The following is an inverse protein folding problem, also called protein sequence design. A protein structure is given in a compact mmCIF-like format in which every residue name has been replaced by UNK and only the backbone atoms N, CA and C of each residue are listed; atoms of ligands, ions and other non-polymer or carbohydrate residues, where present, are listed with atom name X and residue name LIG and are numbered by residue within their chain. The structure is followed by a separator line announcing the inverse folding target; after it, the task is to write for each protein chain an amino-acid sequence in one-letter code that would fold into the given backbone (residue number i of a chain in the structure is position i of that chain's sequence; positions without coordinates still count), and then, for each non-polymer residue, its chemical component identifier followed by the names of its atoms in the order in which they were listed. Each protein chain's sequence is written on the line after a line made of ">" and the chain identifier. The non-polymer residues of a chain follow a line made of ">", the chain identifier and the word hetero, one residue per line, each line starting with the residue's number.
data_IF_266925267658
#
_entry.id   IF_266925267658
#
_cell.length_a   1.000
_cell.length_b   1.000
_cell.length_c   1.000
_cell.angle_alpha   90.00
_cell.angle_beta   90.00
_cell.angle_gamma   90.00
#
_symmetry.space_group_name_H-M   'P 1'
#
loop_
_entity.id
_entity.type
_entity.pdbx_description
1 polymer ?
#
# COMPACT_ATOMS: atom_id res chain seq x y z
N UNK A 1 -1.73 -1.28 -10.16
CA UNK A 1 -1.45 -2.81 -10.76
C UNK A 1 -1.52 -2.64 -12.56
N UNK A 2 -0.81 -3.41 -12.94
CA UNK A 2 -1.07 -3.43 -14.51
C UNK A 2 -2.82 -4.07 -15.07
N UNK A 3 -3.01 -3.34 -15.51
CA UNK A 3 -4.57 -3.33 -16.07
C UNK A 3 -4.70 -4.45 -16.52
N UNK A 4 -4.35 -5.75 -17.52
CA UNK A 4 -4.35 -6.45 -17.92
C UNK A 4 -4.33 -7.85 -16.61
N UNK A 5 -3.32 -7.46 -15.93
CA UNK A 5 -3.26 -8.54 -14.46
C UNK A 5 -4.20 -8.31 -13.81
N UNK A 6 -5.03 -7.32 -13.54
CA UNK A 6 -6.58 -7.20 -12.84
C UNK A 6 -7.49 -7.63 -13.53
N UNK A 7 -7.34 -7.44 -14.64
CA UNK A 7 -8.79 -8.01 -15.41
C UNK A 7 -8.80 -9.54 -15.66
N UNK A 8 -7.41 -10.04 -15.87
CA UNK A 8 -7.65 -11.52 -15.95
C UNK A 8 -8.25 -12.42 -15.37
N UNK A 9 -8.52 -12.05 -13.96
CA UNK A 9 -8.63 -13.41 -13.05
C UNK A 9 -10.85 -13.15 -13.30
N UNK A 10 -10.70 -11.50 -13.51
CA UNK A 10 -12.45 -11.75 -13.44
C UNK A 10 -13.01 -12.63 -14.84
N UNK A 11 -11.89 -12.63 -15.82
CA UNK A 11 -12.73 -13.45 -16.95
C UNK A 11 -12.34 -14.82 -16.90
N UNK A 12 -11.34 -15.41 -16.11
CA UNK A 12 -10.90 -16.78 -16.48
C UNK A 12 -10.89 -17.65 -15.55
N UNK A 13 -11.01 -16.75 -14.19
CA UNK A 13 -11.08 -17.95 -12.73
C UNK A 13 -12.46 -17.44 -11.86
N UNK A 14 -13.22 -16.04 -11.71
CA UNK A 14 -13.96 -16.18 -11.15
C UNK A 14 -15.16 -16.74 -11.68
N UNK A 15 -15.46 -17.00 -13.57
CA UNK A 15 -16.42 -17.66 -13.41
C UNK A 15 -16.44 -19.11 -13.20
N UNK A 16 -15.85 -19.36 -13.13
CA UNK A 16 -14.94 -21.12 -13.08
C UNK A 16 -15.22 -21.19 -11.60
N UNK A 17 -15.02 -20.50 -10.43
CA UNK A 17 -15.18 -20.14 -9.14
C UNK A 17 -16.88 -20.47 -9.06
N UNK A 18 -17.62 -19.57 -9.64
CA UNK A 18 -19.08 -19.29 -9.67
C UNK A 18 -19.50 -20.13 -9.63
N UNK A 19 -19.07 -21.09 -11.22
CA UNK A 19 -19.99 -22.26 -11.46
C UNK A 19 -19.62 -23.28 -9.98
N UNK A 20 -18.12 -23.83 -9.93
CA UNK A 20 -18.22 -24.06 -8.87
C UNK A 20 -19.31 -24.47 -7.59
N UNK A 21 -19.46 -23.17 -7.27
CA UNK A 21 -19.69 -23.03 -6.01
C UNK A 21 -21.70 -23.28 -5.90
N UNK A 22 -21.88 -22.83 -7.27
CA UNK A 22 -23.52 -22.86 -7.22
C UNK A 22 -24.08 -24.34 -8.08
N UNK A 23 -22.94 -25.17 -8.70
CA UNK A 23 -23.33 -26.58 -8.72
C UNK A 23 -23.70 -26.94 -6.97
N UNK A 24 -23.32 -26.37 -5.90
CA UNK A 24 -23.75 -26.90 -4.85
C UNK A 24 -24.30 -25.78 -3.98
N UNK A 25 -25.40 -24.97 -4.95
CA UNK A 25 -26.52 -24.31 -3.84
C UNK A 25 -25.48 -22.92 -3.29
N UNK A 26 -24.35 -22.79 -3.32
CA UNK A 26 -23.72 -21.65 -2.92
C UNK A 26 -23.45 -20.42 -4.10
N UNK A 27 -23.57 -18.88 -3.32
CA UNK A 27 -23.45 -17.69 -4.21
C UNK A 27 -22.08 -16.98 -3.40
N UNK A 28 -21.44 -16.91 -4.86
CA UNK A 28 -20.12 -16.18 -4.04
C UNK A 28 -20.24 -14.72 -5.04
N UNK A 29 -20.22 -13.67 -4.58
CA UNK A 29 -19.64 -12.43 -4.91
C UNK A 29 -18.58 -12.04 -4.71
N UNK A 30 -18.05 -10.67 -5.08
CA UNK A 30 -16.68 -10.05 -5.02
C UNK A 30 -16.68 -9.62 -3.77
N UNK A 31 -15.38 -9.54 -2.98
CA UNK A 31 -15.33 -9.06 -1.51
C UNK A 31 -15.43 -7.32 -1.90
N UNK A 32 -15.68 -6.61 -0.69
CA UNK A 32 -16.81 -7.22 0.48
C UNK A 32 -17.82 -6.18 0.46
N UNK A 33 -18.99 -6.31 1.74
CA UNK A 33 -20.33 -6.50 1.49
C UNK A 33 -20.93 -5.10 1.70
N UNK A 34 -22.04 -5.01 2.27
CA UNK A 34 -22.83 -3.92 1.94
C UNK A 34 -22.14 -2.36 2.17
N UNK A 35 -22.63 -1.21 0.98
CA UNK A 35 -21.70 -0.20 1.60
C UNK A 35 -22.74 0.72 0.99
N UNK A 36 -22.56 2.11 1.37
CA UNK A 36 -23.00 3.39 0.29
C UNK A 36 -21.68 3.70 0.51
N UNK A 37 -22.23 4.37 -0.76
CA UNK A 37 -21.39 6.03 -1.59
C UNK A 37 -22.31 6.61 -1.95
N UNK A 38 -22.52 8.35 -1.99
CA UNK A 38 -22.57 9.23 -2.12
C UNK A 38 -24.32 8.81 -2.22
N UNK A 39 -24.54 8.40 -0.94
CA UNK A 39 -26.28 8.35 -0.72
C UNK A 39 -26.55 7.05 -1.48
N UNK A 40 -26.41 6.10 -2.05
CA UNK A 40 -26.50 5.12 -3.13
C UNK A 40 -25.74 3.69 -2.43
N UNK A 41 -26.90 2.41 -1.71
CA UNK A 41 -26.32 1.60 -0.83
C UNK A 41 -26.18 0.93 -2.23
N UNK A 42 -25.09 0.01 -1.99
CA UNK A 42 -24.50 -1.09 -2.93
C UNK A 42 -24.21 -2.12 -2.31
N UNK A 43 -22.91 -2.48 -2.86
CA UNK A 43 -21.69 -3.96 -2.60
C UNK A 43 -20.37 -2.85 -2.97
N UNK A 44 -19.12 -3.18 -2.30
CA UNK A 44 -18.24 -2.58 -2.13
C UNK A 44 -17.25 -3.43 -1.09
N UNK A 45 -15.87 -3.00 -1.34
CA UNK A 45 -14.68 -3.35 -0.52
C UNK A 45 -14.43 -2.51 0.27
N UNK A 46 -14.23 -3.06 1.77
CA UNK A 46 -13.42 -2.04 2.84
C UNK A 46 -12.50 -1.51 2.63
N UNK A 47 -10.85 -2.14 2.07
CA UNK A 47 -9.68 -1.83 2.52
C UNK A 47 -9.10 -1.85 1.28
N UNK A 48 -8.62 -0.72 0.59
CA UNK A 48 -7.67 -1.50 -1.07
C UNK A 48 -6.04 -0.96 -0.58
N UNK A 49 -5.83 -0.44 0.64
CA UNK A 49 -4.11 -0.78 1.06
C UNK A 49 -3.14 -1.58 0.62
N UNK A 50 -2.12 -1.46 -0.14
CA UNK A 50 -1.07 -2.92 -0.22
C UNK A 50 -0.84 -3.56 1.18
N UNK A 51 -0.78 -3.28 2.00
CA UNK A 51 -1.20 -4.28 3.35
C UNK A 51 -1.86 -5.54 3.35
N UNK A 52 -2.80 -5.16 2.09
CA UNK A 52 -3.70 -6.14 2.17
C UNK A 52 -3.49 -7.64 0.88
N UNK A 53 -3.28 -8.49 0.83
CA UNK A 53 -2.51 -9.57 0.22
C UNK A 53 -2.90 -9.41 -1.34
N UNK A 54 -4.22 -9.07 -1.75
CA UNK A 54 -4.81 -8.92 -3.49
C UNK A 54 -4.50 -7.98 -3.87
N UNK A 55 -3.87 -6.33 -3.25
CA UNK A 55 -3.62 -5.08 -3.74
C UNK A 55 -2.13 -5.50 -3.68
N UNK A 56 -1.48 -5.96 -2.71
CA UNK A 56 0.18 -6.42 -2.69
C UNK A 56 0.30 -6.77 -3.97
N UNK A 57 -0.30 -7.68 -4.37
CA UNK A 57 -0.04 -8.91 -5.20
C UNK A 57 -0.55 -8.03 -6.40
N UNK A 58 -0.75 -7.49 -7.09
CA UNK A 58 -1.06 -6.50 -7.75
C UNK A 58 0.23 -5.56 -8.21
N UNK A 59 0.48 -4.85 -7.18
CA UNK A 59 2.42 -4.02 -6.95
C UNK A 59 2.96 -4.91 -7.39
N UNK A 60 3.73 -6.33 -6.93
CA UNK A 60 4.13 -7.34 -7.27
C UNK A 60 4.19 -8.19 -8.68
N UNK A 61 3.47 -7.78 -9.24
CA UNK A 61 3.09 -8.35 -10.31
C UNK A 61 2.44 -9.34 -10.76
N UNK A 62 1.68 -9.99 -9.67
CA UNK A 62 1.20 -11.47 -9.54
C UNK A 62 -0.64 -11.28 -9.70
N UNK A 63 -0.80 -12.59 -9.92
CA UNK A 63 -2.22 -12.93 -9.69
C UNK A 63 -2.39 -13.23 -7.92
N UNK A 64 -3.22 -12.28 -7.43
CA UNK A 64 -3.95 -12.76 -5.95
C UNK A 64 -5.15 -12.47 -5.75
N UNK A 65 -5.83 -13.41 -5.16
CA UNK A 65 -6.98 -13.59 -4.89
C UNK A 65 -7.11 -13.68 -3.24
N UNK A 66 -7.92 -12.66 -2.87
CA UNK A 66 -8.32 -12.93 -1.45
C UNK A 66 -9.50 -14.11 -0.74
N UNK A 67 -9.88 -14.89 -0.88
CA UNK A 67 -11.43 -15.92 -0.29
C UNK A 67 -10.63 -15.66 1.20
N UNK A 68 -12.48 -15.14 1.19
CA UNK A 68 -13.37 -15.54 2.59
C UNK A 68 -14.37 -15.97 2.49
N UNK A 69 -15.12 -16.90 3.62
CA UNK A 69 -16.28 -17.41 3.79
C UNK A 69 -16.59 -16.73 4.54
N UNK A 70 -17.27 -15.69 5.38
CA UNK A 70 -17.31 -15.23 6.36
C UNK A 70 -19.14 -15.34 6.71
N UNK A 71 -19.08 -15.49 8.16
CA UNK A 71 -20.42 -16.06 8.33
C UNK A 71 -21.82 -16.34 7.40
N UNK A 72 -21.55 -17.76 7.27
CA UNK A 72 -22.63 -19.00 6.00
C UNK A 72 -23.74 -19.44 7.45
N UNK A 73 -24.30 -18.56 7.58
CA UNK A 73 -25.50 -18.87 8.35
C UNK A 73 -26.78 -19.60 7.91
N UNK A 74 -27.07 -18.92 6.44
CA UNK A 74 -27.80 -19.23 5.44
C UNK A 74 -27.21 -19.63 4.33
N UNK A 75 -28.00 -20.41 3.48
CA UNK A 75 -27.71 -21.14 1.73
C UNK A 75 -28.86 -20.52 1.06
N UNK A 76 -28.53 -20.03 -0.25
CA UNK A 76 -29.13 -19.77 -1.44
C UNK A 76 -29.20 -21.00 -1.86
N UNK A 77 -30.62 -21.38 -2.31
CA UNK A 77 -30.74 -22.63 -3.02
C UNK A 77 -30.95 -22.04 -4.10
N UNK A 78 -30.82 -23.69 -5.41
CA UNK A 78 -30.81 -22.80 -7.07
C UNK A 78 -32.35 -22.66 -6.99
N UNK A 79 -33.36 -23.24 -6.46
CA UNK A 79 -34.65 -22.43 -6.48
C UNK A 79 -34.78 -20.48 -6.40
N UNK A 80 -33.34 -20.39 -5.70
CA UNK A 80 -33.36 -18.74 -5.28
C UNK A 80 -34.49 -18.60 -3.79
N UNK A 81 -34.55 -19.50 -2.81
CA UNK A 81 -35.10 -19.73 -1.57
C UNK A 81 -33.69 -19.80 -0.76
N UNK A 82 -33.94 -18.81 0.30
CA UNK A 82 -32.68 -19.10 1.53
C UNK A 82 -33.19 -19.74 2.59
N UNK A 83 -32.18 -20.97 2.79
CA UNK A 83 -32.76 -21.77 3.88
C UNK A 83 -31.71 -21.55 5.30
N UNK A 84 -31.95 -21.77 6.22
CA UNK A 84 -31.07 -21.66 7.52
C UNK A 84 -30.09 -22.84 7.12
N UNK A 85 -29.06 -22.62 7.67
CA UNK A 85 -27.74 -23.80 7.66
C UNK A 85 -27.79 -24.13 9.42
N UNK A 86 -28.31 -25.26 9.38
CA UNK A 86 -27.88 -26.29 11.01
C UNK A 86 -26.79 -25.95 11.63
N UNK A 87 -26.96 -25.56 12.87
CA UNK A 87 -25.83 -25.11 13.48
C UNK A 87 -24.20 -25.83 13.56
N UNK A 88 -24.43 -27.03 13.36
CA UNK A 88 -23.67 -28.08 13.67
C UNK A 88 -23.30 -28.73 12.11
N UNK A 89 -23.62 -28.11 10.87
CA UNK A 89 -23.40 -27.89 9.41
C UNK A 89 -22.38 -26.84 9.30
N UNK A 90 -22.61 -25.69 10.17
CA UNK A 90 -22.10 -24.46 9.75
C UNK A 90 -20.77 -24.53 9.11
N UNK A 91 -19.76 -25.10 10.10
CA UNK A 91 -18.43 -25.60 10.25
C UNK A 91 -18.29 -26.28 8.54
N UNK A 92 -18.95 -27.25 8.21
CA UNK A 92 -18.74 -27.94 7.15
C UNK A 92 -18.64 -27.16 5.71
N UNK A 93 -19.97 -26.35 5.89
CA UNK A 93 -20.29 -25.18 4.72
C UNK A 93 -19.15 -24.54 4.58
N UNK A 94 -18.64 -23.86 5.44
CA UNK A 94 -17.97 -23.05 5.58
C UNK A 94 -16.32 -23.42 4.50
N UNK A 95 -15.94 -25.02 4.96
CA UNK A 95 -14.82 -25.03 5.13
C UNK A 95 -14.71 -25.91 3.26
N UNK A 96 -16.08 -26.03 2.87
CA UNK A 96 -16.88 -26.65 1.39
C UNK A 96 -16.64 -25.26 0.17
N UNK A 97 -17.02 -24.30 0.80
CA UNK A 97 -16.76 -23.13 -0.36
C UNK A 97 -15.11 -22.88 -0.58
N UNK A 98 -14.77 -22.78 0.54
CA UNK A 98 -13.27 -22.58 0.27
C UNK A 98 -12.52 -23.54 -0.04
N UNK A 99 -13.01 -24.95 0.11
CA UNK A 99 -12.37 -26.28 -1.01
C UNK A 99 -13.08 -26.03 -2.48
N UNK A 100 -14.52 -25.57 -2.55
CA UNK A 100 -14.70 -25.91 -4.14
C UNK A 100 -13.92 -24.63 -5.11
N UNK A 101 -13.54 -23.21 -4.34
CA UNK A 101 -13.15 -22.21 -4.57
C UNK A 101 -11.36 -22.48 -5.03
N UNK A 102 -10.71 -23.10 -4.01
CA UNK A 102 -9.57 -23.20 -4.28
C UNK A 102 -8.90 -24.74 -5.32
N UNK A 103 -10.47 -25.68 -5.45
CA UNK A 103 -10.01 -26.40 -6.43
C UNK A 103 -10.08 -25.78 -7.52
N UNK A 104 -10.90 -24.95 -8.07
CA UNK A 104 -11.00 -24.14 -9.13
C UNK A 104 -10.07 -23.16 -9.90
N UNK A 105 -9.64 -22.34 -8.87
CA UNK A 105 -8.32 -21.63 -8.79
C UNK A 105 -7.04 -22.39 -9.53
N UNK A 106 -6.61 -23.70 -8.58
CA UNK A 106 -5.90 -24.56 -9.09
C UNK A 106 -5.92 -24.97 -10.24
N UNK A 107 -7.31 -25.98 -10.54
CA UNK A 107 -7.35 -25.93 -11.82
C UNK A 107 -7.46 -25.25 -13.32
N UNK A 108 -8.07 -24.18 -13.26
CA UNK A 108 -7.84 -22.94 -14.18
C UNK A 108 -5.99 -22.57 -14.01
N UNK A 109 -5.32 -22.62 -12.99
CA UNK A 109 -3.87 -22.35 -13.09
C UNK A 109 -3.02 -23.36 -13.83
N UNK A 110 -3.34 -25.04 -13.66
CA UNK A 110 -3.37 -26.16 -14.61
C UNK A 110 -3.16 -25.41 -15.74
N UNK A 111 -4.56 -25.44 -16.21
CA UNK A 111 -5.26 -25.64 -17.90
C UNK A 111 -4.27 -24.21 -18.54
N UNK A 112 -4.27 -23.27 -17.92
CA UNK A 112 -4.00 -21.95 -18.23
C UNK A 112 -2.92 -21.25 -17.85
N UNK A 113 -1.78 -22.33 -17.60
CA UNK A 113 -0.61 -22.16 -16.93
C UNK A 113 0.58 -21.20 -18.16
N UNK A 114 0.17 -21.74 -19.08
CA UNK A 114 1.25 -20.37 -20.61
C UNK A 114 0.55 -18.96 -20.16
N UNK A 115 -0.72 -18.83 -20.19
CA UNK A 115 -1.26 -17.72 -20.08
C UNK A 115 -0.70 -16.74 -18.78
N UNK A 116 -1.10 -17.31 -18.03
CA UNK A 116 -0.53 -16.76 -16.67
C UNK A 116 1.08 -16.62 -16.55
N UNK A 117 2.00 -17.32 -17.10
CA UNK A 117 2.96 -17.34 -17.54
C UNK A 117 3.51 -15.86 -17.88
N UNK A 118 3.15 -16.09 -19.55
CA UNK A 118 3.05 -15.17 -20.30
C UNK A 118 2.34 -13.55 -19.73
N UNK A 119 1.30 -13.35 -19.04
CA UNK A 119 0.48 -12.03 -18.21
C UNK A 119 1.71 -11.64 -17.46
N UNK A 120 2.13 -12.44 -16.77
CA UNK A 120 3.23 -12.08 -15.39
C UNK A 120 3.90 -11.75 -15.47
N UNK A 121 5.06 -12.14 -16.50
CA UNK A 121 5.87 -12.06 -16.81
C UNK A 121 5.79 -10.39 -17.76
N UNK A 122 5.01 -10.60 -18.69
CA UNK A 122 4.76 -9.07 -19.49
C UNK A 122 4.64 -8.01 -18.23
N UNK A 123 3.82 -8.16 -17.09
CA UNK A 123 4.06 -6.60 -16.09
C UNK A 123 5.01 -6.91 -15.72
N UNK A 124 5.97 -7.93 -15.13
CA UNK A 124 6.76 -6.99 -14.44
C UNK A 124 8.17 -6.92 -15.58
N UNK A 125 8.21 -7.21 -16.87
CA UNK A 125 8.77 -6.45 -17.79
C UNK A 125 8.54 -5.25 -18.04
N UNK A 126 7.03 -4.98 -18.38
CA UNK A 126 6.81 -3.21 -18.35
C UNK A 126 6.94 -2.65 -16.75
N UNK A 127 6.98 -3.30 -16.00
CA UNK A 127 7.65 -2.44 -14.62
C UNK A 127 9.00 -1.69 -14.75
N UNK A 128 9.53 -3.17 -14.87
CA UNK A 128 11.25 -2.85 -15.25
C UNK A 128 11.40 -1.63 -16.26
N UNK A 129 10.90 -2.05 -17.28
CA UNK A 129 10.60 -0.72 -18.75
C UNK A 129 10.49 0.76 -18.08
N UNK A 130 9.38 0.31 -17.63
CA UNK A 130 8.80 2.09 -17.26
C UNK A 130 10.12 2.72 -15.63
N UNK A 131 10.19 1.41 -14.95
CA UNK A 131 11.46 2.31 -14.23
C UNK A 131 12.69 2.33 -14.70
N UNK A 132 13.11 1.60 -15.06
CA UNK A 132 14.07 2.15 -16.27
C UNK A 132 13.99 3.41 -17.03
N UNK A 133 12.77 3.67 -17.37
CA UNK A 133 12.71 5.03 -18.55
C UNK A 133 12.13 5.83 -17.34
N UNK A 134 12.05 5.97 -16.11
CA UNK A 134 11.17 7.28 -15.17
C UNK A 134 9.97 7.15 -15.94
N UNK A 135 8.89 6.38 -16.56
CA UNK A 135 8.01 6.41 -17.25
C UNK A 135 6.67 5.87 -16.44
N UNK A 136 5.77 6.72 -17.00
CA UNK A 136 4.53 6.30 -16.13
C UNK A 136 4.09 7.57 -14.87
N UNK A 137 3.46 6.91 -14.28
CA UNK A 137 2.78 8.04 -13.18
C UNK A 137 2.43 6.67 -12.22
N UNK A 138 2.99 7.55 -10.93
CA UNK A 138 3.03 6.78 -9.46
C UNK A 138 1.40 7.80 -9.04
N UNK A 139 0.29 6.69 -8.03
CA UNK A 139 -1.17 7.33 -7.96
C UNK A 139 -0.37 7.64 -6.55
N UNK A 140 -0.98 8.56 -6.02
CA UNK A 140 -1.08 9.30 -4.63
C UNK A 140 -2.03 9.19 -3.84
N UNK A 141 -3.40 9.80 -5.01
CA UNK A 141 -4.64 9.53 -4.68
C UNK A 141 -4.99 9.19 -5.73
N UNK A 142 -6.72 8.57 -5.02
CA UNK A 142 -7.53 7.95 -5.72
C UNK A 142 -8.87 8.05 -5.34
N UNK A 143 -10.03 7.83 -5.60
CA UNK A 143 -11.56 7.72 -4.77
C UNK A 143 -12.33 6.82 -5.49
N UNK A 144 -12.42 5.86 -4.93
CA UNK A 144 -13.99 4.92 -5.38
C UNK A 144 -14.83 5.25 -6.92
N UNK A 145 -14.92 4.29 -6.92
CA UNK A 145 -16.10 4.52 -8.57
C UNK A 145 -17.12 3.57 -8.81
N UNK A 146 -17.90 3.81 -9.03
CA UNK A 146 -18.95 2.73 -9.92
C UNK A 146 -18.16 1.68 -10.65
N UNK A 147 -18.21 0.01 -10.89
CA UNK A 147 -17.90 -0.81 -12.03
C UNK A 147 -19.39 -0.97 -13.14
N UNK A 148 -20.19 -0.99 -12.55
CA UNK A 148 -21.78 -1.03 -12.98
C UNK A 148 -22.46 -1.67 -11.72
N UNK A 149 -23.76 -1.79 -12.16
CA UNK A 149 -25.01 -2.49 -11.23
C UNK A 149 -24.81 -3.71 -11.72
N UNK A 150 -24.95 -4.76 -10.76
CA UNK A 150 -24.93 -5.69 -10.78
C UNK A 150 -25.91 -6.90 -9.68
N UNK A 151 -26.66 -8.03 -10.06
CA UNK A 151 -27.06 -8.49 -9.43
C UNK A 151 -26.60 -9.33 -8.15
N UNK A 152 -26.96 -8.53 -6.95
CA UNK A 152 -25.94 -9.26 -5.77
C UNK A 152 -27.63 -9.45 -4.19
N UNK A 153 -27.03 -10.71 -4.09
CA UNK A 153 -27.80 -11.14 -2.56
C UNK A 153 -27.57 -9.90 -1.16
N UNK A 154 -28.58 -8.70 -1.15
CA UNK A 154 -28.53 -7.68 0.02
C UNK A 154 -29.48 -8.02 1.12
N UNK A 155 -29.32 -7.73 2.20
CA UNK A 155 -29.96 -7.74 3.53
C UNK A 155 -31.17 -6.88 3.26
N UNK A 156 -32.42 -7.65 3.31
CA UNK A 156 -33.39 -7.19 3.72
C UNK A 156 -34.76 -7.58 4.45
N UNK A 157 -34.69 -6.51 5.67
CA UNK A 157 -35.54 -6.50 6.08
C UNK A 157 -37.00 -6.63 6.26
N UNK A 158 -37.93 -6.94 4.63
CA UNK A 158 -38.59 -6.87 4.45
C UNK A 158 -38.83 -8.26 3.93
N UNK A 159 -37.97 -8.50 3.34
CA UNK A 159 -37.71 -10.16 3.42
C UNK A 159 -38.22 -11.03 4.27
N UNK A 160 -38.81 -12.08 4.02
CA UNK A 160 -38.84 -13.68 5.29
C UNK A 160 -37.90 -14.23 5.51
N UNK A 161 -36.60 -14.16 4.51
CA UNK A 161 -35.35 -14.78 4.91
C UNK A 161 -34.25 -13.79 5.18
N UNK A 162 -34.42 -12.35 5.49
CA UNK A 162 -33.30 -11.35 5.61
C UNK A 162 -32.73 -10.93 4.37
N UNK A 163 -33.16 -11.78 3.28
CA UNK A 163 -32.11 -11.32 2.24
C UNK A 163 -32.88 -11.19 1.06
N UNK A 164 -32.80 -10.23 0.06
CA UNK A 164 -33.28 -10.35 -1.23
C UNK A 164 -32.53 -10.47 -2.37
N UNK A 165 -32.39 -10.53 -3.47
CA UNK A 165 -31.95 -10.29 -4.79
C UNK A 165 -32.07 -8.97 -5.57
N UNK A 166 -31.24 -8.22 -5.55
CA UNK A 166 -31.47 -6.64 -5.86
C UNK A 166 -30.28 -6.29 -7.29
N UNK A 167 -30.44 -5.66 -8.23
CA UNK A 167 -29.81 -4.48 -8.81
C UNK A 167 -29.08 -3.39 -8.25
N UNK A 168 -27.80 -3.62 -7.93
CA UNK A 168 -27.04 -2.30 -6.90
C UNK A 168 -25.65 -2.43 -7.43
N UNK A 169 -25.06 -1.29 -7.36
CA UNK A 169 -23.64 -0.58 -7.56
C UNK A 169 -23.20 -0.99 -7.14
N UNK A 170 -21.87 -1.15 -7.84
CA UNK A 170 -20.76 -2.58 -7.30
C UNK A 170 -19.53 -1.32 -7.51
N UNK A 171 -19.07 -0.95 -6.61
CA UNK A 171 -18.21 0.15 -5.52
C UNK A 171 -16.31 -0.97 -5.40
N UNK A 172 -16.37 -0.96 -6.89
CA UNK A 172 -15.07 -1.84 -6.87
C UNK A 172 -13.66 -1.57 -8.02
N UNK A 173 -14.46 -0.47 -8.02
CA UNK A 173 -13.56 0.43 -9.07
C UNK A 173 -13.13 1.57 -7.96
N UNK A 174 -11.14 1.68 -8.55
CA UNK A 174 -10.76 2.89 -8.09
C UNK A 174 -10.46 3.80 -9.51
N UNK A 175 -10.12 5.04 -9.09
CA UNK A 175 -9.60 5.82 -10.21
C UNK A 175 -8.42 7.38 -9.52
N UNK A 176 -7.60 6.76 -10.01
CA UNK A 176 -6.43 7.95 -9.89
C UNK A 176 -6.92 9.57 -9.75
N UNK A 177 -6.85 10.44 -8.73
CA UNK A 177 -7.20 11.82 -8.51
C UNK A 177 -5.94 12.66 -8.18
N UNK A 178 -5.08 11.85 -8.10
CA UNK A 178 -3.70 12.96 -8.23
C UNK A 178 -2.39 11.83 -8.19
N UNK A 179 -1.36 12.28 -8.74
CA UNK A 179 -0.54 11.31 -9.39
C UNK A 179 0.88 12.29 -9.69
N UNK A 180 2.16 11.59 -9.25
CA UNK A 180 3.33 12.19 -9.31
C UNK A 180 4.15 11.42 -10.42
N UNK A 181 5.57 12.04 -11.16
CA UNK A 181 6.20 11.13 -12.56
C UNK A 181 6.82 9.78 -11.79
N UNK A 182 6.91 8.62 -12.35
CA UNK A 182 8.30 7.82 -11.86
C UNK A 182 9.48 8.20 -12.07
N UNK A 183 10.75 7.99 -10.97
CA UNK A 183 11.55 8.28 -11.22
C UNK A 183 12.39 7.22 -11.38
N UNK A 184 13.39 7.34 -12.03
CA UNK A 184 14.83 5.95 -12.13
C UNK A 184 15.02 5.18 -10.82
N UNK A 185 14.90 6.24 -9.75
CA UNK A 185 15.13 5.24 -8.03
C UNK A 185 15.32 6.24 -7.44
N UNK A 186 15.57 5.89 -5.81
CA UNK A 186 15.53 6.72 -4.72
C UNK A 186 16.71 6.81 -4.17
N UNK A 187 17.21 7.75 -3.44
CA UNK A 187 18.64 8.04 -2.71
C UNK A 187 17.65 7.74 -1.49
N UNK A 188 18.81 7.10 -0.71
CA UNK A 188 18.60 6.88 1.42
C UNK A 188 20.25 6.76 1.83
N UNK A 189 19.89 7.86 2.66
CA UNK A 189 20.88 8.18 4.06
C UNK A 189 20.93 6.98 4.61
N UNK A 190 22.68 6.73 5.07
CA UNK A 190 23.06 5.86 6.06
C UNK A 190 21.88 6.17 7.19
N UNK A 191 21.27 6.73 7.65
CA UNK A 191 20.30 6.61 8.56
C UNK A 191 19.21 5.82 8.37
N UNK A 192 18.97 5.89 6.97
CA UNK A 192 18.00 4.81 6.59
C UNK A 192 18.56 3.19 6.69
N UNK A 193 19.08 3.01 6.73
CA UNK A 193 19.71 1.59 6.53
C UNK A 193 18.92 0.54 7.42
N UNK A 194 18.34 0.68 8.18
CA UNK A 194 16.99 0.00 9.22
C UNK A 194 16.16 -0.80 7.96
N UNK A 195 15.86 -0.18 6.82
CA UNK A 195 14.47 0.10 5.89
C UNK A 195 15.47 -1.03 4.93
N UNK A 196 16.13 -1.07 4.67
CA UNK A 196 17.02 -1.94 3.83
C UNK A 196 16.87 -3.34 3.82
N UNK A 197 15.97 -4.28 4.93
CA UNK A 197 16.29 -5.74 4.89
C UNK A 197 15.08 -6.55 4.88
N UNK A 198 13.90 -4.76 5.06
CA UNK A 198 12.57 -5.11 4.39
C UNK A 198 12.20 -4.75 3.20
N UNK A 199 13.13 -3.98 2.27
CA UNK A 199 13.27 -3.87 1.11
C UNK A 199 13.69 -5.61 0.28
N UNK A 200 15.05 -5.76 1.18
CA UNK A 200 15.50 -7.21 0.72
C UNK A 200 14.28 -8.25 0.82
N UNK A 201 13.53 -8.06 1.97
CA UNK A 201 12.33 -9.34 1.84
C UNK A 201 11.28 -9.57 0.96
N UNK A 202 11.15 -8.05 0.62
CA UNK A 202 10.33 -8.16 -0.71
C UNK A 202 11.01 -8.28 -2.33
N UNK A 203 12.35 -8.73 -2.44
CA UNK A 203 12.89 -8.99 -3.21
C UNK A 203 13.50 -7.78 -4.10
N UNK A 204 13.56 -6.83 -3.27
CA UNK A 204 14.06 -5.59 -3.76
C UNK A 204 15.39 -5.20 -3.94
N UNK A 205 16.39 -5.40 -5.02
CA UNK A 205 17.93 -4.88 -5.15
C UNK A 205 17.82 -3.66 -4.43
N UNK A 206 18.90 -3.51 -3.79
CA UNK A 206 19.59 -2.55 -3.46
C UNK A 206 20.90 -2.09 -3.26
N UNK A 207 21.18 -1.30 -3.41
CA UNK A 207 22.65 -0.66 -4.40
C UNK A 207 23.21 0.03 -2.43
N UNK A 208 24.83 -0.26 -2.87
CA UNK A 208 25.43 0.57 -1.89
C UNK A 208 26.25 1.71 -2.32
N UNK A 209 26.90 2.96 -1.97
CA UNK A 209 27.90 4.08 -2.58
C UNK A 209 29.49 3.40 -2.11
N UNK A 210 29.82 3.46 -2.70
CA UNK A 210 31.52 2.58 -2.26
C UNK A 210 32.49 4.38 -2.59
N UNK A 211 31.90 5.05 -2.61
CA UNK A 211 33.01 6.27 -2.82
C UNK A 211 31.78 7.67 -3.27
N UNK A 212 31.96 8.80 -3.10
CA UNK A 212 31.70 9.88 -3.08
C UNK A 212 30.77 10.33 -4.48
N UNK A 213 29.88 10.64 -4.80
CA UNK A 213 29.76 11.55 -5.78
C UNK A 213 28.49 12.69 -5.68
N UNK A 214 28.45 13.25 -6.60
CA UNK A 214 27.25 14.89 -6.46
C UNK A 214 26.23 14.35 -7.72
N UNK A 215 25.47 14.15 -7.12
CA UNK A 215 24.13 13.75 -8.11
C UNK A 215 22.62 14.57 -7.90
N UNK A 216 21.94 14.99 -9.03
CA UNK A 216 21.10 15.64 -9.38
C UNK A 216 19.93 14.92 -8.72
N UNK A 217 19.20 15.30 -7.61
CA UNK A 217 17.78 14.61 -7.51
C UNK A 217 16.76 15.87 -6.79
N UNK A 218 15.61 15.09 -6.87
CA UNK A 218 14.28 16.00 -6.01
C UNK A 218 14.06 15.65 -4.59
N UNK A 219 13.73 16.19 -4.18
CA UNK A 219 13.81 16.32 -2.57
C UNK A 219 12.54 16.56 -2.17
N UNK A 220 12.16 16.32 -1.07
CA UNK A 220 10.85 16.39 -0.80
C UNK A 220 11.37 16.60 0.97
N UNK A 221 10.25 18.02 1.16
CA UNK A 221 10.52 18.65 2.22
C UNK A 221 9.25 18.50 2.93
N UNK A 222 8.64 17.76 3.95
CA UNK A 222 7.64 18.02 4.57
C UNK A 222 7.02 19.03 5.10
N UNK A 223 5.47 19.51 4.90
CA UNK A 223 5.29 20.57 5.16
C UNK A 223 3.95 20.36 6.09
N UNK A 224 3.73 19.12 6.59
CA UNK A 224 2.94 18.56 7.32
C UNK A 224 3.25 17.42 7.52
N UNK A 225 2.99 17.08 9.18
CA UNK A 225 3.60 15.60 9.61
C UNK A 225 2.74 15.49 10.48
N UNK A 226 1.97 14.00 10.34
CA UNK A 226 0.55 14.41 11.35
C UNK A 226 0.77 12.98 11.58
N UNK A 227 0.18 11.91 12.67
CA UNK A 227 -0.77 10.78 12.81
C UNK A 227 -1.82 10.81 12.81
N UNK A 228 -2.45 9.93 12.03
CA UNK A 228 -3.68 9.93 11.51
C UNK A 228 -4.35 8.43 12.40
N UNK A 229 -3.90 7.62 12.81
CA UNK A 229 -4.21 6.29 13.80
C UNK A 229 -3.73 5.65 14.47
N UNK A 230 -3.83 4.88 15.26
CA UNK A 230 -3.14 3.39 15.69
C UNK A 230 -3.90 2.50 15.12
N UNK A 231 -2.54 1.34 14.65
CA UNK A 231 -2.88 0.41 14.30
C UNK A 231 -1.65 -0.83 14.07
N UNK A 232 -2.35 -1.63 14.87
CA UNK A 232 -1.61 -3.23 15.32
C UNK A 232 -0.19 -2.57 15.73
N UNK A 233 0.07 -1.92 16.75
CA UNK A 233 1.17 -1.34 17.57
C UNK A 233 2.01 -0.18 16.58
N UNK A 234 1.54 0.50 15.64
CA UNK A 234 2.19 1.65 15.05
C UNK A 234 0.87 2.54 15.79
N UNK A 235 1.82 3.88 15.38
CA UNK A 235 1.13 4.86 15.10
C UNK A 235 1.06 5.49 13.50
N UNK A 236 -0.07 5.59 13.26
CA UNK A 236 0.17 5.33 11.12
C UNK A 236 0.39 7.13 11.35
N UNK A 237 1.71 7.38 10.21
CA UNK A 237 1.31 8.57 9.86
C UNK A 237 0.95 8.95 8.41
N UNK A 238 0.41 10.54 8.40
CA UNK A 238 0.72 11.05 6.75
C UNK A 238 1.59 12.16 6.81
N UNK A 239 1.89 12.81 5.63
CA UNK A 239 2.98 13.79 5.33
C UNK A 239 2.41 14.21 4.19
N UNK A 240 2.34 15.56 4.22
CA UNK A 240 2.25 16.53 3.14
C UNK A 240 3.40 17.15 2.27
N UNK A 241 3.81 16.82 1.61
CA UNK A 241 5.64 17.91 1.09
C UNK A 241 5.34 18.68 -0.20
N UNK A 242 6.59 19.46 -0.14
CA UNK A 242 6.89 20.18 -1.51
C UNK A 242 8.15 19.49 -1.99
N UNK A 243 8.22 19.44 -3.39
CA UNK A 243 9.44 19.06 -3.90
C UNK A 243 10.08 20.26 -4.47
N UNK A 244 11.74 19.99 -4.42
CA UNK A 244 12.93 20.65 -5.30
C UNK A 244 13.49 20.26 -5.66
N UNK A 245 14.41 20.47 -6.99
CA UNK A 245 15.60 19.80 -7.61
C UNK A 245 16.84 20.52 -6.83
N UNK A 246 17.57 19.59 -6.16
CA UNK A 246 18.54 19.75 -5.73
C UNK A 246 19.84 18.70 -6.22
N UNK A 247 21.27 19.39 -6.21
CA UNK A 247 22.52 18.30 -6.35
C UNK A 247 23.02 18.13 -4.72
N UNK A 248 22.92 16.49 -5.05
CA UNK A 248 23.36 16.24 -3.34
C UNK A 248 24.32 15.63 -3.72
N UNK A 249 25.37 16.30 -2.42
CA UNK A 249 26.54 15.12 -1.86
C UNK A 249 26.78 13.65 -1.60
N UNK A 250 26.89 12.82 -2.05
CA UNK A 250 26.59 10.95 -1.54
C UNK A 250 27.47 11.17 -1.14
N UNK A 251 27.89 10.37 -0.16
CA UNK A 251 29.00 9.74 0.42
C UNK A 251 29.19 8.37 0.73
N UNK A 252 29.94 7.57 0.98
CA UNK A 252 30.10 5.88 1.02
C UNK A 252 28.77 5.97 2.69
N UNK A 253 28.18 4.75 2.05
CA UNK A 253 27.43 4.56 3.13
C UNK A 253 25.86 4.65 2.86
N UNK A 254 25.59 5.96 1.77
CA UNK A 254 24.00 5.92 1.39
C UNK A 254 23.92 4.89 0.61
N UNK A 255 22.24 4.69 0.23
CA UNK A 255 22.10 3.58 -0.55
C UNK A 255 21.11 4.29 -1.18
N UNK A 256 21.07 3.68 -2.87
CA UNK A 256 20.32 3.59 -4.16
C UNK A 256 19.38 2.34 -4.46
N UNK A 257 18.16 2.82 -4.62
CA UNK A 257 17.14 1.96 -4.57
C UNK A 257 16.71 2.09 -6.27
N UNK A 258 17.27 1.64 -7.20
CA UNK A 258 16.18 1.22 -8.50
C UNK A 258 14.77 0.90 -8.96
N UNK A 259 14.50 1.85 -9.73
CA UNK A 259 12.82 1.33 -10.06
C UNK A 259 13.11 0.23 -11.29
N UNK A 260 14.21 0.16 -11.65
CA UNK A 260 14.13 -0.78 -12.91
C UNK A 260 14.19 -1.92 -12.54
N UNK A 261 13.22 -2.78 -11.37
CA UNK A 261 13.11 -4.19 -11.23
C UNK A 261 11.75 -4.67 -11.77
N UNK A 262 11.32 -5.76 -11.17
CA UNK A 262 10.27 -6.36 -11.19
C UNK A 262 9.32 -6.10 -10.05
N UNK A 263 9.71 -5.47 -9.01
CA UNK A 263 9.35 -4.59 -7.93
C UNK A 263 8.80 -3.14 -7.84
N UNK A 264 9.28 -2.67 -9.33
CA UNK A 264 9.25 -1.24 -9.13
C UNK A 264 7.69 -0.75 -9.01
N UNK A 265 6.66 -1.14 -9.14
CA UNK A 265 5.83 -0.41 -9.21
C UNK A 265 5.24 -0.39 -6.99
N UNK A 266 5.96 -1.45 -6.37
CA UNK A 266 5.86 -1.27 -5.15
C UNK A 266 6.79 -0.65 -4.58
N UNK A 267 8.45 -0.39 -5.18
CA UNK A 267 9.18 0.20 -4.86
C UNK A 267 8.64 1.89 -4.24
N UNK A 268 8.13 2.53 -5.65
CA UNK A 268 7.68 3.41 -5.67
C UNK A 268 6.59 3.68 -4.39
N UNK A 269 5.38 2.86 -4.73
CA UNK A 269 4.43 2.83 -3.59
C UNK A 269 5.03 3.08 -2.23
N UNK A 270 6.28 2.36 -1.81
CA UNK A 270 6.51 1.80 -0.48
C UNK A 270 7.67 3.64 -0.31
N UNK A 271 7.86 3.85 -1.54
CA UNK A 271 9.19 5.61 -1.26
C UNK A 271 8.41 6.37 -1.41
N UNK A 272 7.72 6.73 -2.45
CA UNK A 272 6.93 8.29 -2.10
C UNK A 272 5.99 8.06 -1.35
N UNK A 273 6.05 9.89 -0.50
CA UNK A 273 5.64 10.37 0.94
C UNK A 273 4.64 10.42 1.10
N UNK A 274 3.54 10.75 0.27
CA UNK A 274 2.42 10.94 0.42
C UNK A 274 1.41 9.30 -0.36
N UNK A 275 1.98 8.20 -0.74
CA UNK A 275 0.68 7.11 -0.86
C UNK A 275 0.56 6.64 0.38
N UNK A 276 -0.81 6.39 1.03
CA UNK A 276 -1.75 5.77 2.18
C UNK A 276 -1.09 4.66 2.69
N UNK A 277 0.06 4.19 2.19
CA UNK A 277 0.57 2.88 2.95
C UNK A 277 2.46 2.84 2.46
N UNK A 278 2.97 3.72 2.77
CA UNK A 278 4.27 3.19 2.83
C UNK A 278 5.34 3.51 4.12
N UNK A 279 6.63 3.50 3.82
CA UNK A 279 7.73 4.01 5.06
C UNK A 279 7.49 4.46 6.04
N UNK A 280 6.87 5.85 5.48
CA UNK A 280 6.66 6.88 6.73
C UNK A 280 5.22 6.50 7.33
N UNK A 281 4.34 5.86 6.84
CA UNK A 281 3.17 5.73 7.43
C UNK A 281 3.32 4.77 8.00
N UNK A 282 4.30 3.72 8.58
CA UNK A 282 4.86 2.78 9.24
C UNK A 282 5.66 2.96 10.23
N UNK A 283 6.55 4.34 10.48
CA UNK A 283 7.06 4.62 11.31
C UNK A 283 8.51 4.72 10.82
N UNK A 284 8.95 3.87 9.95
CA UNK A 284 10.66 4.12 9.27
C UNK A 284 11.12 5.15 9.36
N UNK A 285 10.68 6.27 9.60
CA UNK A 285 11.30 7.46 9.07
C UNK A 285 11.12 8.40 10.55
N UNK A 286 10.25 7.76 11.47
CA UNK A 286 10.57 8.95 12.77
C UNK A 286 11.32 9.12 13.66
N UNK A 287 12.67 8.79 13.12
CA UNK A 287 13.96 8.84 13.75
C UNK A 287 14.21 10.53 12.97
N UNK A 288 13.94 10.79 11.82
CA UNK A 288 13.93 11.44 10.77
C UNK A 288 12.70 12.86 10.46
N UNK A 289 11.92 12.91 11.15
CA UNK A 289 10.84 12.80 10.99
C UNK A 289 9.64 13.19 11.52
N UNK A 290 9.84 14.00 12.50
CA UNK A 290 8.98 14.65 13.19
C UNK A 290 7.75 15.22 13.69
N UNK A 291 6.52 15.18 13.66
CA UNK A 291 5.22 15.46 13.36
C UNK A 291 5.71 17.27 13.66
N UNK A 292 4.53 17.85 12.49
CA UNK A 292 4.59 19.11 12.71
C UNK A 292 4.00 19.90 13.62
N UNK A 293 4.42 20.67 14.77
CA UNK A 293 3.93 21.33 15.54
C UNK A 293 2.33 22.43 14.69
N UNK A 294 1.40 22.25 15.71
CA UNK A 294 -0.11 22.85 15.48
C UNK A 294 0.36 24.48 15.52
N UNK A 295 1.55 25.01 16.64
CA UNK A 295 1.63 26.71 16.81
C UNK A 295 3.07 26.88 17.37
N UNK A 296 3.54 27.89 17.33
CA UNK A 296 4.62 28.11 17.70
C UNK A 296 4.83 28.19 19.41
N UNK A 297 3.78 28.15 19.97
CA UNK A 297 3.07 28.40 21.54
C UNK A 297 2.79 26.98 21.51
N UNK A 298 2.51 26.02 21.07
CA UNK A 298 2.28 24.14 21.41
C UNK A 298 4.12 23.66 21.26
N UNK A 299 4.98 24.05 20.90
CA UNK A 299 6.48 23.99 20.90
C UNK A 299 7.15 24.74 21.89
N UNK A 300 6.38 25.97 22.61
CA UNK A 300 6.89 26.65 23.60
C UNK A 300 6.32 25.73 25.08
N UNK A 301 5.33 25.05 24.99
CA UNK A 301 4.67 23.95 25.76
C UNK A 301 5.19 23.17 26.15
N UNK A 302 5.70 22.32 24.87
CA UNK A 302 6.23 20.98 24.83
C UNK A 302 7.68 20.99 25.10
N UNK A 303 8.32 22.43 25.43
CA UNK A 303 9.62 22.68 25.87
C UNK A 303 9.42 23.11 27.29
N UNK A 304 8.44 23.21 27.73
CA UNK A 304 8.24 23.65 29.27
C UNK A 304 7.61 22.33 30.10
N UNK A 305 7.76 21.63 29.07
CA UNK A 305 7.21 20.10 29.87
C UNK A 305 6.08 19.81 31.08
N UNK A 306 5.39 21.10 30.93
CA UNK A 306 4.38 21.13 32.01
C UNK A 306 4.62 22.43 33.51
N UNK A 307 6.07 22.94 32.83
CA UNK A 307 6.05 24.36 33.82
C UNK A 307 5.60 25.62 33.82
N UNK A 308 4.74 25.93 34.87
CA UNK A 308 4.62 27.88 34.62
C UNK A 308 5.61 28.66 34.18
N UNK A 309 4.69 29.07 33.13
CA UNK A 309 6.05 30.10 32.30
C UNK A 309 6.68 31.39 33.42
N UNK A 310 5.78 32.01 34.59
CA UNK A 310 6.28 32.64 35.07
C UNK A 310 6.90 32.12 36.11
N UNK A 311 7.79 31.05 35.92
CA UNK A 311 8.96 30.13 37.28
C UNK A 311 9.68 30.54 36.49
N UNK A 312 9.96 31.35 34.78
CA UNK A 312 10.87 31.58 34.39
C UNK A 312 11.13 32.95 34.42
N UNK A 313 12.81 33.61 33.77
CA UNK A 313 13.05 34.73 33.87
C UNK A 313 12.68 35.04 32.12
N UNK A 314 12.69 36.66 31.90
CA UNK A 314 12.45 36.95 31.13
C UNK A 314 12.73 36.49 29.82
N UNK A 315 14.78 36.72 29.91
CA UNK A 315 15.51 36.16 29.34
C UNK A 315 15.80 34.78 28.62
N UNK A 316 15.07 33.84 29.94
CA UNK A 316 14.45 32.04 29.76
C UNK A 316 13.42 32.11 28.92
N UNK A 317 12.45 32.93 28.87
CA UNK A 317 11.42 32.70 28.06
C UNK A 317 11.60 33.33 26.74
N UNK A 318 12.33 34.22 26.29
CA UNK A 318 12.73 34.60 24.96
C UNK A 318 13.72 33.54 24.42
N UNK A 319 14.38 33.13 25.22
CA UNK A 319 15.58 32.21 24.66
C UNK A 319 14.65 31.00 24.00
N UNK A 320 13.48 30.98 24.84
CA UNK A 320 12.77 29.45 24.76
C UNK A 320 11.50 29.23 23.14
N UNK A 321 11.03 31.07 23.33
CA UNK A 321 10.41 31.23 21.89
C UNK A 321 11.39 31.21 20.75
N UNK A 322 12.65 31.74 20.81
CA UNK A 322 13.63 31.87 19.77
C UNK A 322 14.02 30.68 19.12
N UNK A 323 13.98 29.65 20.25
CA UNK A 323 14.23 28.07 19.68
C UNK A 323 12.83 27.37 19.00
N UNK A 324 11.64 27.90 19.75
CA UNK A 324 10.88 27.53 19.10
C UNK A 324 10.41 27.77 17.58
N UNK A 325 10.93 29.15 17.35
CA UNK A 325 10.83 30.01 15.95
C UNK A 325 11.73 29.22 14.92
N UNK A 326 12.81 28.82 15.63
CA UNK A 326 13.92 27.82 14.80
C UNK A 326 13.48 26.81 14.91
N UNK A 327 12.96 25.97 15.60
CA UNK A 327 11.93 24.55 15.26
C UNK A 327 10.95 24.59 14.09
N UNK A 328 10.13 25.61 14.14
CA UNK A 328 9.12 25.55 13.42
C UNK A 328 9.40 26.24 11.98
N UNK A 329 10.50 26.92 11.65
CA UNK A 329 11.50 27.25 10.57
C UNK A 329 12.01 26.32 9.94
N UNK A 330 12.25 24.81 10.63
CA UNK A 330 13.14 24.00 10.07
C UNK A 330 12.60 23.26 9.46
N UNK A 331 13.21 23.09 7.89
CA UNK A 331 12.32 22.18 7.09
C UNK A 331 12.48 21.07 7.52
N UNK A 332 11.90 19.95 7.21
CA UNK A 332 11.86 18.61 7.69
C UNK A 332 12.19 17.56 5.88
N UNK A 333 13.47 17.09 5.73
CA UNK A 333 13.70 16.22 4.79
C UNK A 333 13.37 15.47 4.62
N UNK A 334 12.40 14.66 3.87
CA UNK A 334 12.18 13.72 3.71
C UNK A 334 13.53 12.44 2.78
N UNK A 335 13.51 11.48 3.60
CA UNK A 335 14.70 10.62 3.34
C UNK A 335 14.75 9.44 2.25
N UNK A 336 13.83 9.74 1.40
CA UNK A 336 13.54 9.35 0.00
C UNK A 336 13.96 10.42 -1.12
N UNK A 337 14.88 10.55 -1.27
CA UNK A 337 15.05 11.56 -2.55
C UNK A 337 15.11 10.61 -4.05
N UNK A 338 14.35 11.50 -4.75
CA UNK A 338 14.26 10.60 -6.25
C UNK A 338 15.25 11.26 -6.91
N UNK A 339 16.05 10.40 -7.77
CA UNK A 339 16.31 9.83 -9.03
C UNK A 339 15.59 10.30 -10.18
N UNK A 340 15.42 11.56 -10.87
CA UNK A 340 14.66 11.38 -11.86
C UNK A 340 15.47 10.57 -13.28
N UNK A 341 16.70 10.97 -13.51
CA UNK A 341 17.77 10.93 -14.66
C UNK A 341 18.95 9.94 -14.62
N UNK A 342 19.50 8.87 -15.12
CA UNK A 342 20.24 7.85 -15.05
C UNK A 342 21.69 8.61 -14.74
N UNK A 343 22.78 8.42 -14.09
CA UNK A 343 23.66 9.62 -13.49
C UNK A 343 24.62 8.54 -13.02
N UNK A 344 25.81 8.73 -13.28
CA UNK A 344 27.63 7.99 -12.72
C UNK A 344 27.67 7.40 -11.30
N UNK A 345 27.16 6.30 -11.34
CA UNK A 345 27.11 5.91 -9.44
C UNK A 345 28.23 5.04 -9.00
N UNK A 346 29.07 4.99 -8.05
CA UNK A 346 29.82 4.15 -7.93
C UNK A 346 29.26 3.57 -6.87
N UNK A 347 28.32 2.29 -6.87
CA UNK A 347 27.40 1.77 -6.51
C UNK A 347 27.75 0.14 -6.18
N UNK A 348 27.31 -0.32 -5.40
CA UNK A 348 27.78 -2.39 -5.20
C UNK A 348 26.24 -2.84 -4.32
N UNK A 349 26.09 -3.60 -5.19
CA UNK A 349 24.31 -4.47 -4.44
C UNK A 349 25.16 -4.66 -3.14
N UNK A 350 24.25 -5.03 -2.16
CA UNK A 350 24.11 -5.03 -1.03
C UNK A 350 23.21 -6.97 -0.79
N UNK A 351 24.05 -7.23 -0.33
CA UNK A 351 23.44 -8.53 0.03
C UNK A 351 23.36 -9.05 1.57
N UNK A 352 22.56 -10.48 2.12
CA UNK A 352 22.47 -10.56 3.35
C UNK A 352 23.68 -11.10 4.05
N UNK A 353 24.41 -10.69 5.19
CA UNK A 353 25.98 -10.69 5.66
C UNK A 353 25.42 -12.87 6.28
N UNK A 354 24.36 -13.04 7.00
CA UNK A 354 23.66 -13.93 7.00
C UNK A 354 22.15 -14.17 7.11
N UNK A 355 21.73 -15.54 7.64
CA UNK A 355 20.00 -15.53 7.47
C UNK A 355 19.73 -14.98 9.34
N UNK A 356 20.77 -14.38 10.41
CA UNK A 356 20.68 -14.25 11.94
C UNK A 356 21.19 -13.32 11.73
N UNK A 357 21.71 -12.33 11.13
CA UNK A 357 22.67 -10.80 11.27
C UNK A 357 22.09 -10.05 10.02
N UNK A 358 20.97 -9.54 10.10
CA UNK A 358 19.72 -9.11 9.05
C UNK A 358 20.29 -7.65 8.48
N UNK A 359 20.62 -7.11 10.15
CA UNK A 359 20.95 -5.76 9.84
C UNK A 359 22.58 -5.37 9.36
N UNK A 360 23.25 -6.48 9.56
CA UNK A 360 24.36 -6.78 9.22
C UNK A 360 24.89 -6.90 7.60
N UNK A 361 25.27 -6.04 6.62
CA UNK A 361 25.30 -6.27 5.05
C UNK A 361 26.65 -6.06 4.76
N UNK A 362 27.33 -7.13 3.68
CA UNK A 362 28.56 -6.87 2.87
C UNK A 362 28.55 -6.45 1.79
N UNK A 363 30.04 -5.89 1.63
CA UNK A 363 30.24 -6.04 0.10
C UNK A 363 29.99 -6.77 -0.59
#
# INVERSE_FOLDING_TARGET
>A
ADAALRAWPYNNIFPRIREAVEAEDYRAFDYSGVRTENGRRGWGSTSVEPRKHHVYTGLTNTIGILLETPRNSRRVMQDGTIVEIPEDERYYHQIRGGVLALSAILEVAAERRQEIRELTTASRMRAIQAGHGGLGQVILDYEVSNRGNEPVWMPDEDAEAGYSLQDVPVWLRWVPTRTTDRPVGYLMPPAMASVVPILMDHDIAVYRFSGPASLDAEVYYATDVRTESYFQGHYLKAVDVEKETETLDVTEGWFYVPTAQSMGNLITYLMEPETDDNLITWGWTDHILEETPESREAVVEGMLGGRDPSELTTEQLERIRERAAVIIAQRQRVPMMRVLTHQHMSVIRVGHYNGFQRNRFYR
#
